data_IF_782201403528
#
_entry.id   IF_782201403528
#
_cell.length_a   1.000
_cell.length_b   1.000
_cell.length_c   1.000
_cell.angle_alpha   90.00
_cell.angle_beta   90.00
_cell.angle_gamma   90.00
#
_symmetry.space_group_name_H-M   'P 1'
#
loop_
_entity.id
_entity.type
_entity.pdbx_description
1 polymer ?
#
# COMPACT_ATOMS: atom_id res chain seq x y z
N UNK A 1 -70.10 -48.31 -54.29
CA UNK A 1 -68.77 -48.38 -53.40
C UNK A 1 -68.13 -47.07 -53.43
N UNK A 2 -68.92 -45.71 -54.33
CA UNK A 2 -68.21 -44.69 -54.77
C UNK A 2 -68.31 -43.70 -53.82
N UNK A 3 -69.54 -43.75 -53.20
CA UNK A 3 -69.72 -42.48 -52.03
C UNK A 3 -68.99 -42.42 -50.85
N UNK A 4 -68.00 -43.76 -50.28
CA UNK A 4 -67.18 -43.89 -48.91
C UNK A 4 -65.81 -43.58 -49.09
N UNK A 5 -65.66 -43.30 -50.51
CA UNK A 5 -64.11 -42.95 -51.12
C UNK A 5 -63.89 -41.25 -51.43
N UNK A 6 -65.83 -40.72 -51.29
CA UNK A 6 -65.05 -39.50 -51.63
C UNK A 6 -65.46 -38.63 -50.78
N UNK A 7 -65.87 -39.61 -49.32
CA UNK A 7 -66.19 -38.49 -47.51
C UNK A 7 -64.29 -38.68 -47.14
N UNK A 8 -63.32 -40.04 -47.42
CA UNK A 8 -62.16 -40.29 -46.78
C UNK A 8 -61.26 -39.01 -47.73
N UNK A 9 -61.49 -38.86 -48.86
CA UNK A 9 -61.12 -37.62 -49.46
C UNK A 9 -60.88 -36.08 -48.94
N UNK A 10 -62.49 -35.77 -48.63
CA UNK A 10 -62.75 -34.72 -47.86
C UNK A 10 -62.17 -34.46 -46.76
N UNK A 11 -62.44 -35.47 -46.13
CA UNK A 11 -61.88 -35.46 -44.29
C UNK A 11 -60.30 -35.05 -44.56
N UNK A 12 -59.62 -35.64 -45.32
CA UNK A 12 -57.96 -35.50 -45.57
C UNK A 12 -57.26 -33.99 -46.15
N UNK A 13 -58.56 -33.70 -46.92
CA UNK A 13 -58.25 -32.22 -47.27
C UNK A 13 -58.66 -31.41 -46.53
N UNK A 14 -59.05 -31.52 -45.41
CA UNK A 14 -59.74 -30.43 -44.11
C UNK A 14 -58.78 -30.66 -42.99
N UNK A 15 -58.13 -31.96 -42.73
CA UNK A 15 -57.28 -31.65 -41.76
C UNK A 15 -55.87 -31.37 -42.43
N UNK A 16 -55.71 -31.44 -43.47
CA UNK A 16 -54.55 -30.42 -44.28
C UNK A 16 -54.39 -29.32 -44.20
N UNK A 17 -55.87 -28.27 -44.18
CA UNK A 17 -55.90 -27.16 -44.13
C UNK A 17 -55.62 -26.52 -42.83
N UNK A 18 -56.47 -27.23 -42.06
CA UNK A 18 -56.32 -27.08 -40.55
C UNK A 18 -54.55 -26.78 -40.13
N UNK A 19 -53.85 -28.19 -40.63
CA UNK A 19 -52.89 -28.32 -40.09
C UNK A 19 -51.44 -27.55 -40.52
N UNK A 20 -52.00 -26.74 -41.82
CA UNK A 20 -51.30 -25.75 -42.48
C UNK A 20 -51.60 -24.18 -42.00
N UNK A 21 -52.79 -24.06 -40.95
CA UNK A 21 -52.70 -22.60 -40.59
C UNK A 21 -52.03 -22.64 -39.45
N UNK A 22 -51.94 -23.75 -38.47
CA UNK A 22 -51.44 -23.85 -37.34
C UNK A 22 -50.17 -23.31 -37.39
N UNK A 23 -49.48 -24.16 -38.29
CA UNK A 23 -48.13 -24.08 -38.22
C UNK A 23 -47.43 -22.67 -39.34
N UNK A 24 -48.48 -21.55 -39.77
CA UNK A 24 -48.29 -20.26 -39.88
C UNK A 24 -48.67 -19.53 -39.45
N UNK A 25 -49.53 -19.85 -38.25
CA UNK A 25 -49.36 -18.82 -37.20
C UNK A 25 -48.26 -18.55 -36.22
N UNK A 26 -48.21 -20.30 -35.61
CA UNK A 26 -47.09 -20.34 -34.76
C UNK A 26 -45.77 -19.32 -35.65
N UNK A 27 -45.54 -19.76 -36.83
CA UNK A 27 -44.49 -18.96 -37.29
C UNK A 27 -44.36 -17.31 -37.75
N UNK A 28 -45.64 -16.99 -37.96
CA UNK A 28 -45.81 -15.61 -37.59
C UNK A 28 -45.43 -14.97 -36.24
N UNK A 29 -45.79 -15.60 -35.11
CA UNK A 29 -45.85 -14.85 -33.80
C UNK A 29 -44.07 -15.14 -33.33
N UNK A 30 -43.46 -16.18 -33.89
CA UNK A 30 -41.95 -16.37 -33.17
C UNK A 30 -41.25 -15.21 -34.43
N UNK A 31 -41.40 -15.12 -35.53
CA UNK A 31 -40.81 -13.76 -36.05
C UNK A 31 -40.98 -12.46 -35.15
N UNK A 32 -42.63 -12.20 -35.38
CA UNK A 32 -43.05 -10.78 -34.19
C UNK A 32 -42.07 -11.02 -32.96
N UNK A 33 -42.08 -12.22 -32.18
CA UNK A 33 -41.09 -12.32 -31.13
C UNK A 33 -39.56 -11.95 -31.27
N UNK A 34 -39.39 -12.37 -32.13
CA UNK A 34 -37.60 -12.11 -32.58
C UNK A 34 -37.42 -10.82 -32.96
N UNK A 35 -38.26 -10.19 -33.80
CA UNK A 35 -37.85 -8.85 -33.98
C UNK A 35 -38.46 -7.86 -32.82
N UNK A 36 -39.45 -7.80 -32.33
CA UNK A 36 -39.33 -7.26 -30.23
C UNK A 36 -37.89 -7.76 -29.60
N UNK A 37 -37.51 -8.90 -29.55
CA UNK A 37 -36.22 -9.04 -29.08
C UNK A 37 -35.00 -8.31 -29.58
N UNK A 38 -34.58 -8.10 -30.88
CA UNK A 38 -33.93 -7.83 -31.79
C UNK A 38 -33.97 -6.12 -31.55
N UNK A 39 -35.14 -5.64 -31.18
CA UNK A 39 -35.33 -3.96 -31.50
C UNK A 39 -35.04 -3.60 -30.08
N UNK A 40 -34.89 -4.37 -28.84
CA UNK A 40 -34.79 -4.02 -27.49
C UNK A 40 -33.31 -4.51 -27.19
N UNK A 41 -32.99 -5.69 -27.99
CA UNK A 41 -31.25 -5.89 -27.81
C UNK A 41 -30.70 -4.34 -28.28
N UNK A 42 -30.92 -3.93 -29.35
CA UNK A 42 -30.43 -2.63 -30.30
C UNK A 42 -30.59 -1.63 -29.48
N UNK A 43 -32.00 -1.17 -28.59
CA UNK A 43 -31.61 -0.17 -27.97
C UNK A 43 -31.06 -0.24 -26.47
N UNK A 44 -31.10 -1.73 -25.96
CA UNK A 44 -30.05 -1.24 -24.54
C UNK A 44 -28.54 -1.23 -25.33
N UNK A 45 -28.31 -2.14 -26.27
CA UNK A 45 -26.83 -1.65 -26.54
C UNK A 45 -26.56 -0.23 -27.27
N UNK A 46 -27.67 0.69 -27.66
CA UNK A 46 -27.05 2.18 -28.04
C UNK A 46 -27.18 2.75 -26.49
N UNK A 47 -27.88 2.28 -25.45
CA UNK A 47 -27.45 2.76 -24.02
C UNK A 47 -26.57 2.01 -23.66
N UNK A 48 -25.27 1.51 -23.99
CA UNK A 48 -24.23 1.28 -23.30
C UNK A 48 -24.60 -0.22 -22.34
N UNK A 49 -26.03 -0.08 -22.49
CA UNK A 49 -26.18 -1.88 -21.39
C UNK A 49 -25.73 -3.31 -22.27
N UNK A 50 -24.92 -3.35 -21.68
CA UNK A 50 -24.24 -4.27 -22.68
C UNK A 50 -24.47 -5.96 -22.12
N UNK A 51 -25.11 -5.78 -20.73
CA UNK A 51 -25.42 -7.09 -20.06
C UNK A 51 -26.65 -7.40 -20.23
N UNK A 52 -28.07 -6.56 -20.85
CA UNK A 52 -29.33 -6.85 -20.95
C UNK A 52 -29.26 -7.07 -22.57
N UNK A 53 -28.03 -5.95 -23.34
CA UNK A 53 -28.53 -6.44 -24.85
C UNK A 53 -27.83 -8.01 -24.94
N UNK A 54 -27.04 -8.46 -24.37
CA UNK A 54 -26.59 -9.57 -24.88
C UNK A 54 -27.92 -10.52 -24.43
N UNK A 55 -28.11 -10.27 -23.33
CA UNK A 55 -29.17 -11.45 -22.57
C UNK A 55 -30.55 -11.36 -24.00
N UNK A 56 -30.49 -10.28 -24.31
CA UNK A 56 -31.83 -9.79 -25.32
C UNK A 56 -31.56 -11.01 -26.95
N UNK A 57 -30.04 -10.54 -27.00
CA UNK A 57 -29.59 -11.34 -28.13
C UNK A 57 -29.81 -13.09 -28.48
N UNK A 58 -29.29 -13.20 -27.06
CA UNK A 58 -29.09 -14.82 -26.77
C UNK A 58 -30.79 -15.42 -26.27
N UNK A 59 -31.60 -14.92 -26.36
CA UNK A 59 -33.42 -14.98 -26.21
C UNK A 59 -33.59 -14.94 -27.50
N UNK A 60 -33.13 -14.12 -28.66
CA UNK A 60 -33.36 -14.07 -30.16
C UNK A 60 -32.89 -15.11 -30.86
N UNK A 61 -31.57 -15.46 -30.23
CA UNK A 61 -31.22 -16.34 -31.38
C UNK A 61 -32.28 -18.12 -30.70
N UNK A 62 -32.84 -18.16 -29.47
CA UNK A 62 -33.46 -19.18 -28.99
C UNK A 62 -34.52 -19.79 -30.13
N UNK A 63 -34.97 -18.21 -30.86
CA UNK A 63 -36.13 -18.33 -31.78
C UNK A 63 -36.08 -18.37 -33.26
N UNK A 64 -34.29 -17.71 -33.60
CA UNK A 64 -34.42 -18.05 -34.43
C UNK A 64 -32.47 -18.06 -34.69
N UNK A 65 -31.97 -19.00 -35.68
CA UNK A 65 -30.47 -19.03 -35.61
C UNK A 65 -29.97 -17.81 -36.19
N UNK A 66 -28.77 -16.69 -36.57
CA UNK A 66 -28.61 -15.70 -37.11
C UNK A 66 -27.04 -15.41 -37.22
N UNK A 67 -26.36 -15.72 -37.67
CA UNK A 67 -24.55 -15.00 -37.74
C UNK A 67 -24.67 -13.84 -37.42
N UNK A 68 -25.31 -12.72 -37.55
CA UNK A 68 -25.15 -11.57 -37.34
C UNK A 68 -25.23 -11.37 -35.86
N UNK A 69 -26.15 -11.54 -35.19
CA UNK A 69 -26.16 -11.27 -33.84
C UNK A 69 -25.42 -12.22 -32.81
N UNK A 70 -24.87 -13.72 -33.52
CA UNK A 70 -23.86 -14.02 -32.98
C UNK A 70 -22.14 -13.11 -32.95
N UNK A 71 -22.52 -12.25 -33.74
CA UNK A 71 -20.84 -11.44 -34.22
C UNK A 71 -21.32 -10.22 -33.09
N UNK A 72 -22.77 -10.19 -33.05
CA UNK A 72 -22.66 -8.57 -31.97
C UNK A 72 -22.50 -8.94 -30.76
N UNK A 73 -22.81 -10.50 -30.05
CA UNK A 73 -22.41 -10.73 -28.73
C UNK A 73 -20.91 -10.83 -28.42
N UNK A 74 -20.23 -11.55 -29.69
CA UNK A 74 -18.76 -11.72 -29.53
C UNK A 74 -18.12 -10.00 -29.47
N UNK A 75 -18.92 -8.93 -30.49
CA UNK A 75 -18.16 -7.93 -30.33
C UNK A 75 -18.69 -7.06 -28.79
N UNK A 76 -19.79 -7.35 -28.19
CA UNK A 76 -20.25 -7.10 -26.58
C UNK A 76 -19.76 -7.75 -25.72
N UNK A 77 -19.49 -9.28 -25.96
CA UNK A 77 -18.12 -9.71 -24.64
C UNK A 77 -17.16 -9.18 -25.07
N UNK A 78 -16.16 -8.93 -25.74
CA UNK A 78 -14.70 -8.39 -26.35
C UNK A 78 -15.11 -6.67 -25.60
N UNK A 79 -16.16 -5.87 -25.45
CA UNK A 79 -16.47 -4.73 -24.72
C UNK A 79 -16.38 -5.01 -23.38
N UNK A 80 -17.26 -6.15 -22.75
CA UNK A 80 -17.18 -6.23 -21.08
C UNK A 80 -16.04 -6.67 -20.81
N UNK A 81 -14.92 -7.47 -21.31
CA UNK A 81 -13.45 -7.96 -21.18
C UNK A 81 -12.79 -6.77 -21.33
N UNK A 82 -13.13 -5.69 -22.33
CA UNK A 82 -12.47 -4.15 -21.82
C UNK A 82 -12.52 -3.54 -20.82
N UNK A 83 -13.93 -3.48 -20.45
CA UNK A 83 -14.20 -2.73 -19.38
C UNK A 83 -13.78 -3.24 -18.15
N UNK A 84 -14.08 -4.74 -18.13
CA UNK A 84 -13.45 -5.49 -16.60
C UNK A 84 -11.91 -5.16 -16.55
N UNK A 85 -11.47 -5.18 -17.19
CA UNK A 85 -9.64 -4.36 -17.53
C UNK A 85 -9.59 -3.53 -17.08
N UNK A 86 -10.21 -2.27 -17.73
CA UNK A 86 -9.76 -0.81 -17.46
C UNK A 86 -10.67 -0.57 -15.83
N UNK A 87 -11.51 -1.54 -15.69
CA UNK A 87 -12.16 -1.04 -13.96
C UNK A 87 -11.02 -1.74 -13.14
N UNK A 88 -10.43 -3.00 -13.41
CA UNK A 88 -9.02 -3.46 -12.58
C UNK A 88 -7.87 -2.63 -12.42
N UNK A 89 -7.30 -1.21 -13.39
CA UNK A 89 -6.45 -0.70 -13.37
C UNK A 89 -6.37 0.38 -12.27
N UNK A 90 -7.45 0.46 -11.15
CA UNK A 90 -7.87 1.46 -10.20
C UNK A 90 -6.80 0.42 -9.31
N UNK A 91 -6.25 -1.00 -8.72
CA UNK A 91 -5.72 -1.59 -8.00
C UNK A 91 -4.10 -0.93 -8.90
N UNK A 92 -3.55 -1.31 -9.76
CA UNK A 92 -2.35 -0.94 -9.83
C UNK A 92 -1.86 0.41 -9.94
N UNK A 93 -2.73 1.56 -9.96
CA UNK A 93 -2.75 2.33 -9.67
C UNK A 93 -2.67 2.82 -8.03
N UNK A 94 -2.99 2.42 -7.13
CA UNK A 94 -3.51 2.31 -5.84
C UNK A 94 -1.84 1.28 -5.40
N UNK A 95 -1.38 0.84 -5.70
CA UNK A 95 0.40 -0.24 -6.24
C UNK A 95 1.01 0.78 -6.43
N UNK A 96 0.75 1.93 -7.15
CA UNK A 96 2.14 2.86 -7.78
C UNK A 96 2.36 2.08 -9.36
N UNK A 97 1.61 1.29 -9.79
CA UNK A 97 2.28 0.55 -10.56
C UNK A 97 1.58 1.08 -11.90
N UNK A 98 2.24 2.43 -12.41
CA UNK A 98 1.63 3.35 -13.26
C UNK A 98 1.91 2.78 -15.00
N UNK A 99 3.29 1.83 -14.88
CA UNK A 99 3.52 1.53 -15.86
C UNK A 99 2.76 0.38 -16.45
N UNK A 100 2.63 -0.36 -15.62
CA UNK A 100 1.81 -1.75 -15.78
C UNK A 100 0.35 -1.38 -16.32
N UNK A 101 -0.02 -0.14 -15.48
CA UNK A 101 -1.49 0.15 -16.04
C UNK A 101 -1.19 0.80 -16.96
N UNK A 102 -0.32 1.55 -17.76
CA UNK A 102 -0.19 2.24 -18.99
C UNK A 102 -0.25 1.28 -20.05
N UNK A 103 0.46 -0.05 -20.12
CA UNK A 103 0.45 -1.00 -20.90
C UNK A 103 -0.49 -1.55 -21.43
N UNK A 104 -1.27 -2.25 -20.37
CA UNK A 104 -2.42 -2.61 -20.37
C UNK A 104 -3.50 -1.62 -21.27
N UNK A 105 -3.29 -0.38 -20.51
CA UNK A 105 -4.58 0.40 -21.54
C UNK A 105 -3.91 0.50 -22.80
N UNK A 106 -2.86 0.43 -22.96
CA UNK A 106 -2.38 0.52 -24.87
C UNK A 106 -2.60 -0.50 -25.77
N UNK A 107 -2.62 -2.01 -24.82
CA UNK A 107 -3.04 -3.10 -25.33
C UNK A 107 -4.76 -3.38 -25.85
N UNK A 108 -5.57 -2.66 -25.09
CA UNK A 108 -6.87 -2.78 -25.25
C UNK A 108 -7.06 -1.83 -26.81
N UNK A 109 -7.62 -2.90 -27.19
CA UNK A 109 -8.15 -2.23 -28.68
C UNK A 109 -9.97 -3.24 -28.51
N UNK A 110 -10.74 -2.12 -29.10
CA UNK A 110 -12.40 -2.03 -28.95
C UNK A 110 -12.80 -1.59 -30.10
N UNK A 111 -14.08 -2.20 -30.18
CA UNK A 111 -14.68 -1.14 -31.42
C UNK A 111 -15.81 -0.21 -31.02
N UNK A 112 -16.05 -0.45 -29.97
CA UNK A 112 -17.26 0.30 -29.18
C UNK A 112 -16.47 1.83 -28.85
N UNK A 113 -17.50 3.09 -28.82
CA UNK A 113 -17.28 4.26 -29.14
C UNK A 113 -17.06 4.89 -27.80
N UNK A 114 -17.65 3.80 -26.81
CA UNK A 114 -18.17 4.46 -25.02
C UNK A 114 -17.23 3.57 -24.47
N UNK A 115 -16.19 2.72 -25.18
CA UNK A 115 -15.03 1.68 -24.30
C UNK A 115 -13.96 2.26 -24.81
N UNK A 116 -13.85 3.32 -26.35
CA UNK A 116 -12.32 3.74 -26.01
C UNK A 116 -12.59 4.81 -25.20
N UNK A 117 -13.60 5.98 -25.31
CA UNK A 117 -13.63 6.87 -24.67
C UNK A 117 -13.23 6.48 -23.27
N UNK A 118 -13.71 5.92 -22.42
CA UNK A 118 -13.55 5.23 -21.07
C UNK A 118 -12.03 4.27 -20.93
N UNK A 119 -11.31 4.17 -21.67
CA UNK A 119 -10.23 3.37 -22.21
C UNK A 119 -9.36 5.20 -22.24
N UNK A 120 -9.81 5.96 -23.23
CA UNK A 120 -8.91 6.88 -23.68
C UNK A 120 -8.76 7.80 -21.81
N UNK A 121 -10.20 8.08 -21.39
CA UNK A 121 -9.88 9.01 -20.13
C UNK A 121 -9.09 8.40 -19.14
N UNK A 122 -9.15 7.11 -19.03
CA UNK A 122 -8.27 6.01 -17.57
C UNK A 122 -6.86 6.42 -18.12
N UNK A 123 -6.47 6.41 -19.36
CA UNK A 123 -4.96 6.48 -19.54
C UNK A 123 -4.66 7.88 -19.11
N UNK A 124 -5.62 9.33 -19.28
CA UNK A 124 -5.29 10.57 -19.27
C UNK A 124 -5.31 10.40 -17.58
N UNK A 125 -6.29 9.94 -16.68
CA UNK A 125 -5.68 10.05 -15.64
C UNK A 125 -4.36 9.37 -14.65
N UNK A 126 -4.12 7.66 -15.36
CA UNK A 126 -3.48 7.07 -14.66
C UNK A 126 -2.11 8.66 -15.43
N UNK A 127 -1.42 9.00 -16.75
CA UNK A 127 -0.66 9.73 -16.81
C UNK A 127 -0.49 11.32 -16.09
N UNK A 128 -1.50 11.49 -14.88
CA UNK A 128 -1.37 12.36 -14.37
C UNK A 128 -0.93 11.86 -12.99
N UNK A 129 -1.43 11.19 -12.63
CA UNK A 129 -1.28 10.59 -11.17
C UNK A 129 0.19 9.88 -11.45
N UNK A 130 0.59 9.82 -12.38
CA UNK A 130 2.21 8.98 -12.27
C UNK A 130 3.18 10.36 -12.26
N UNK A 131 2.68 11.11 -13.14
CA UNK A 131 3.66 12.30 -13.00
C UNK A 131 3.36 13.45 -11.29
N UNK A 132 2.28 13.45 -10.65
CA UNK A 132 1.85 13.44 -9.39
C UNK A 132 2.61 12.59 -8.71
N UNK A 133 2.74 11.70 -8.92
CA UNK A 133 3.59 10.86 -7.33
C UNK A 133 5.45 11.12 -8.09
N UNK A 134 5.97 10.82 -9.36
CA UNK A 134 7.34 11.67 -9.28
C UNK A 134 7.48 12.59 -9.17
N UNK A 135 6.70 13.79 -8.86
CA UNK A 135 6.96 15.25 -8.20
C UNK A 135 6.87 15.28 -6.75
N UNK A 136 6.33 13.85 -6.21
CA UNK A 136 6.26 13.85 -5.22
C UNK A 136 7.53 12.86 -4.36
N UNK A 137 7.52 12.23 -5.39
CA UNK A 137 9.29 11.60 -5.24
C UNK A 137 10.26 12.53 -5.08
N UNK A 138 10.51 12.99 -5.95
CA UNK A 138 11.75 14.25 -6.14
C UNK A 138 11.64 14.97 -4.97
N UNK A 139 10.49 15.58 -4.67
CA UNK A 139 10.36 16.90 -3.35
C UNK A 139 10.96 15.48 -2.35
N UNK A 140 10.80 14.65 -1.98
CA UNK A 140 11.44 13.97 -0.67
C UNK A 140 12.43 13.28 -0.35
N UNK A 141 13.41 13.31 -2.37
CA UNK A 141 14.48 12.95 -2.21
C UNK A 141 15.63 14.60 -2.09
N UNK A 142 14.83 15.71 -2.46
CA UNK A 142 15.27 17.00 -2.42
C UNK A 142 15.66 17.29 -0.75
N UNK A 143 14.62 17.17 0.36
CA UNK A 143 14.41 17.27 1.28
C UNK A 143 15.46 16.20 1.85
N UNK A 144 15.38 15.00 1.78
CA UNK A 144 16.62 13.94 2.33
C UNK A 144 18.26 14.60 2.51
N UNK A 145 18.04 15.09 1.08
CA UNK A 145 19.48 15.58 0.91
C UNK A 145 19.76 16.74 1.37
N UNK A 146 18.62 17.97 1.08
CA UNK A 146 19.20 19.08 2.66
C UNK A 146 19.34 18.88 3.68
N UNK A 147 18.15 17.97 4.35
CA UNK A 147 19.09 17.54 5.71
C UNK A 147 20.17 16.96 6.22
N UNK A 148 20.50 15.94 5.22
CA UNK A 148 21.45 15.00 5.38
C UNK A 148 23.05 16.67 5.03
N UNK A 149 22.75 17.60 4.25
CA UNK A 149 23.57 18.66 4.06
C UNK A 149 23.60 19.53 5.69
N UNK A 150 22.33 19.65 6.08
CA UNK A 150 22.25 20.05 7.22
C UNK A 150 22.90 19.75 8.38
N UNK A 151 23.25 18.18 8.39
CA UNK A 151 23.61 17.47 9.38
C UNK A 151 25.29 17.64 9.47
N UNK A 152 25.69 17.18 8.11
CA UNK A 152 27.03 17.39 7.98
C UNK A 152 27.03 18.43 8.50
N UNK A 153 26.74 19.97 8.06
CA UNK A 153 27.11 20.97 8.49
C UNK A 153 27.34 20.89 10.15
N UNK A 154 26.68 20.86 10.34
CA UNK A 154 26.38 20.87 12.44
C UNK A 154 27.58 20.15 13.05
N UNK A 155 27.63 18.81 12.02
CA UNK A 155 28.78 17.68 12.69
C UNK A 155 30.04 18.54 12.25
N UNK A 156 30.39 19.49 11.34
CA UNK A 156 31.02 20.01 11.56
C UNK A 156 31.71 21.31 12.21
N UNK A 157 30.70 22.05 12.68
CA UNK A 157 30.13 22.77 14.08
C UNK A 157 30.53 22.62 15.18
N UNK A 158 30.61 21.05 14.98
CA UNK A 158 30.65 20.31 16.31
C UNK A 158 32.16 20.09 16.63
N UNK A 159 32.71 19.63 15.57
CA UNK A 159 33.95 19.23 15.43
C UNK A 159 35.26 20.40 15.51
N UNK A 160 34.99 21.53 14.97
CA UNK A 160 35.78 22.80 14.94
C UNK A 160 35.21 23.10 15.99
N UNK A 161 34.07 23.56 17.02
CA UNK A 161 34.06 23.80 18.35
C UNK A 161 34.87 22.65 19.98
N UNK A 162 34.93 21.27 19.01
CA UNK A 162 35.35 20.41 19.95
C UNK A 162 37.06 21.03 20.20
N UNK A 163 37.53 20.97 18.29
CA UNK A 163 39.20 21.73 18.51
C UNK A 163 39.55 22.60 18.98
N UNK A 164 38.71 23.88 19.02
CA UNK A 164 38.73 24.82 19.78
C UNK A 164 39.05 24.70 21.40
N UNK A 165 37.96 23.96 21.73
CA UNK A 165 37.82 23.36 23.34
C UNK A 165 39.32 22.83 24.05
N UNK A 166 39.75 21.83 23.11
CA UNK A 166 40.98 20.82 22.99
C UNK A 166 42.55 21.77 23.24
N UNK A 167 42.17 22.86 22.07
CA UNK A 167 43.42 24.39 22.25
C UNK A 167 43.59 24.53 23.48
N UNK A 168 42.51 25.13 23.64
CA UNK A 168 41.99 26.40 25.03
C UNK A 168 42.61 25.35 26.78
N UNK A 169 42.42 24.10 26.66
CA UNK A 169 42.74 22.93 27.09
C UNK A 169 44.37 22.88 27.21
N UNK A 170 44.77 22.65 26.38
CA UNK A 170 46.32 22.90 26.18
C UNK A 170 47.14 23.95 26.55
N UNK A 171 46.51 25.01 26.17
CA UNK A 171 46.72 26.59 26.54
C UNK A 171 46.97 26.55 28.43
N UNK A 172 46.10 26.43 28.65
CA UNK A 172 45.95 26.32 30.26
C UNK A 172 46.77 25.41 30.80
N UNK A 173 46.84 24.22 30.65
CA UNK A 173 48.31 23.17 30.94
C UNK A 173 49.50 23.50 30.68
N UNK A 174 49.88 24.57 29.64
CA UNK A 174 50.89 25.07 29.26
C UNK A 174 51.48 26.01 30.35
N UNK A 175 50.22 26.67 30.53
CA UNK A 175 50.32 27.92 31.32
C UNK A 175 51.05 27.37 33.17
N UNK A 176 49.47 27.01 33.33
CA UNK A 176 49.87 25.96 34.72
C UNK A 176 51.13 25.70 34.89
N UNK A 177 51.62 24.61 33.87
CA UNK A 177 53.11 24.43 33.94
C UNK A 177 54.21 25.22 34.44
N UNK A 178 54.27 26.69 33.82
CA UNK A 178 55.27 28.02 33.72
C UNK A 178 55.22 27.99 35.51
N UNK A 179 54.15 28.55 36.08
CA UNK A 179 53.86 28.61 37.01
C UNK A 179 54.15 28.19 38.44
N UNK A 180 54.50 26.84 38.13
CA UNK A 180 54.79 25.55 39.01
C UNK A 180 56.67 25.65 38.48
N UNK A 181 57.36 25.66 37.47
CA UNK A 181 58.63 26.53 37.68
C UNK A 181 59.06 27.89 38.63
N UNK A 182 58.23 28.49 38.33
CA UNK A 182 58.66 30.00 39.38
C UNK A 182 58.88 29.99 40.90
N UNK A 183 57.83 28.75 41.06
CA UNK A 183 57.13 28.79 42.89
C UNK A 183 58.17 28.16 43.61
N UNK A 184 59.31 28.68 43.92
CA UNK A 184 60.19 27.54 45.14
C UNK A 184 59.61 28.06 46.16
N UNK A 185 58.43 27.80 46.70
CA UNK A 185 57.51 27.57 47.52
C UNK A 185 57.30 26.66 48.52
N UNK A 186 58.30 25.93 49.66
CA UNK A 186 57.84 25.16 50.60
C UNK A 186 56.35 24.66 50.77
N UNK A 187 56.24 22.56 50.19
CA UNK A 187 54.89 22.26 50.55
C UNK A 187 54.59 22.24 52.07
N UNK A 188 53.41 22.62 52.43
CA UNK A 188 52.95 21.50 53.58
C UNK A 188 51.52 20.52 52.63
N UNK A 189 51.89 19.49 53.19
CA UNK A 189 51.00 18.72 52.57
C UNK A 189 49.81 18.51 53.51
N UNK A 190 48.37 18.63 52.62
CA UNK A 190 47.01 18.17 53.18
C UNK A 190 46.22 17.48 52.52
N UNK A 191 45.81 16.43 52.69
CA UNK A 191 45.65 15.25 51.76
C UNK A 191 43.83 15.26 52.39
N UNK A 192 43.10 15.88 50.72
CA UNK A 192 41.89 15.24 50.86
C UNK A 192 40.83 15.23 49.39
N UNK A 193 41.11 13.73 49.02
CA UNK A 193 40.57 12.71 47.64
C UNK A 193 39.20 12.79 48.35
N UNK A 194 38.64 13.19 47.15
CA UNK A 194 36.73 12.94 46.51
C UNK A 194 37.30 12.66 45.07
N UNK A 195 36.93 11.21 44.66
CA UNK A 195 36.39 10.49 43.45
C UNK A 195 35.40 11.61 42.81
N UNK A 196 34.69 11.77 42.08
CA UNK A 196 34.00 12.33 41.05
C UNK A 196 34.35 11.38 39.83
N UNK A 197 33.11 10.27 39.11
CA UNK A 197 33.02 9.91 38.48
C UNK A 197 32.24 10.31 37.09
N UNK A 198 33.48 10.45 36.23
CA UNK A 198 32.06 11.00 34.89
C UNK A 198 32.86 10.01 33.72
N UNK A 199 31.46 8.85 33.63
CA UNK A 199 30.86 7.68 32.73
C UNK A 199 30.62 8.12 31.46
N UNK A 200 31.13 8.09 30.65
CA UNK A 200 30.40 8.16 29.18
C UNK A 200 29.91 6.99 28.72
N UNK A 201 28.65 6.78 28.47
CA UNK A 201 27.54 5.99 27.92
C UNK A 201 28.20 5.52 26.62
N UNK A 202 28.40 4.26 25.77
CA UNK A 202 28.71 3.97 24.57
C UNK A 202 27.26 3.00 24.03
N UNK A 203 26.57 2.90 23.35
CA UNK A 203 25.15 2.62 22.74
C UNK A 203 25.65 1.66 21.78
N UNK A 204 25.46 0.51 22.02
CA UNK A 204 25.85 -0.31 20.27
C UNK A 204 24.37 -0.28 19.61
N UNK A 205 24.34 -0.35 18.32
CA UNK A 205 23.03 -0.07 18.03
C UNK A 205 22.55 -1.58 16.73
N UNK A 206 22.02 -2.61 17.04
CA UNK A 206 21.53 -3.62 16.10
C UNK A 206 20.08 -3.12 15.88
N UNK A 207 20.13 -2.69 14.50
CA UNK A 207 18.81 -2.24 14.06
C UNK A 207 18.39 -3.20 12.84
N UNK A 208 17.13 -3.31 12.38
CA UNK A 208 16.44 -4.56 11.84
C UNK A 208 15.64 -3.28 10.81
N UNK A 209 15.93 -3.03 9.54
CA UNK A 209 14.70 -2.03 9.11
C UNK A 209 13.93 -2.20 8.37
N UNK A 210 12.70 -1.70 8.53
CA UNK A 210 11.89 -1.04 7.22
C UNK A 210 10.59 -0.71 7.99
N UNK A 211 9.57 0.16 7.76
CA UNK A 211 8.49 0.58 7.52
C UNK A 211 8.31 1.73 7.47
N UNK A 212 7.99 2.71 6.18
CA UNK A 212 7.84 4.28 5.66
C UNK A 212 6.14 4.20 6.18
N UNK A 213 5.90 5.45 7.42
CA UNK A 213 4.87 6.21 7.01
C UNK A 213 5.17 7.19 8.65
N UNK A 214 4.61 8.39 7.91
CA UNK A 214 5.20 9.98 8.02
C UNK A 214 3.99 10.34 9.66
N UNK A 215 3.76 9.17 9.93
CA UNK A 215 3.15 9.76 11.55
C UNK A 215 3.30 8.68 12.61
N UNK A 216 4.97 8.29 12.49
CA UNK A 216 5.47 7.26 13.72
C UNK A 216 6.53 7.92 14.07
N UNK A 217 6.68 7.74 15.15
CA UNK A 217 8.31 8.41 16.00
C UNK A 217 8.88 6.65 15.65
N UNK A 218 9.81 7.32 15.32
CA UNK A 218 11.28 6.31 14.80
C UNK A 218 11.79 5.15 15.52
N UNK A 219 12.24 3.83 15.31
CA UNK A 219 12.21 2.68 16.01
C UNK A 219 13.49 3.48 17.11
N UNK A 220 14.44 4.15 16.04
CA UNK A 220 15.54 4.83 17.19
C UNK A 220 15.27 6.12 17.88
N UNK A 221 13.76 6.77 18.26
CA UNK A 221 13.26 7.80 18.79
C UNK A 221 12.70 6.90 20.09
N UNK A 222 11.96 5.76 19.57
CA UNK A 222 11.55 4.56 20.43
C UNK A 222 12.02 3.98 21.53
N UNK A 223 13.44 3.61 21.15
CA UNK A 223 14.47 3.24 21.90
C UNK A 223 14.61 4.20 22.65
N UNK A 224 15.03 5.35 22.63
CA UNK A 224 15.74 6.37 23.61
C UNK A 224 14.08 7.06 24.36
N UNK A 225 13.17 6.99 24.10
CA UNK A 225 12.15 7.12 25.19
C UNK A 225 12.16 6.27 26.58
N UNK A 226 12.39 4.51 25.58
CA UNK A 226 12.00 3.51 27.03
C UNK A 226 13.56 3.71 27.27
N UNK A 227 14.75 3.89 26.97
CA UNK A 227 15.46 3.95 27.71
C UNK A 227 15.72 5.12 28.24
N UNK A 228 15.38 6.23 28.73
CA UNK A 228 14.68 7.65 29.45
C UNK A 228 13.92 7.09 30.50
N UNK A 229 12.90 6.50 30.42
CA UNK A 229 12.06 6.09 31.25
C UNK A 229 12.70 4.69 32.29
N UNK A 230 12.97 3.80 31.60
CA UNK A 230 14.16 2.90 32.46
C UNK A 230 14.99 3.59 33.24
N UNK A 231 15.98 4.41 33.07
CA UNK A 231 16.83 5.15 34.00
C UNK A 231 16.61 5.97 34.65
N UNK A 232 15.43 6.64 34.73
CA UNK A 232 14.34 7.38 35.00
C UNK A 232 13.94 6.62 36.83
N UNK A 233 13.73 5.48 36.14
CA UNK A 233 12.63 4.44 37.39
C UNK A 233 13.26 3.70 37.90
N UNK A 234 15.11 3.28 37.52
CA UNK A 234 15.80 2.52 37.80
C UNK A 234 17.22 3.65 38.39
N UNK A 235 16.60 4.52 38.99
CA UNK A 235 17.85 5.53 39.36
C UNK A 235 19.13 5.20 40.25
N UNK A 236 19.12 4.06 41.01
CA UNK A 236 19.99 3.19 41.91
C UNK A 236 20.71 1.99 41.56
N UNK A 237 20.88 1.86 39.90
CA UNK A 237 21.09 0.42 39.80
C UNK A 237 23.07 0.53 39.66
N UNK A 238 23.89 0.37 39.97
CA UNK A 238 25.10 0.60 40.13
C UNK A 238 25.36 -0.54 38.49
N UNK A 239 25.61 -0.08 37.78
CA UNK A 239 26.09 -0.64 36.52
C UNK A 239 26.16 -2.29 35.75
N UNK A 240 25.38 -2.94 35.22
CA UNK A 240 25.74 -3.12 33.86
C UNK A 240 25.21 -2.57 32.62
N UNK A 241 25.52 -2.16 31.57
CA UNK A 241 25.13 -1.57 30.27
C UNK A 241 23.34 -2.32 30.12
N UNK A 242 22.29 -2.21 30.04
CA UNK A 242 21.13 -2.61 29.41
C UNK A 242 20.67 -2.87 28.13
N UNK A 243 20.92 -4.11 27.71
CA UNK A 243 20.56 -3.95 26.42
C UNK A 243 19.24 -4.26 25.93
N UNK A 244 19.13 -3.32 24.91
CA UNK A 244 17.51 -2.91 24.40
C UNK A 244 17.52 -3.44 22.73
N UNK A 245 16.42 -4.79 22.86
CA UNK A 245 15.93 -4.70 21.50
C UNK A 245 14.66 -4.30 21.43
N UNK A 246 14.45 -4.13 19.73
CA UNK A 246 12.80 -3.56 19.95
C UNK A 246 12.63 -4.37 18.43
N UNK A 247 11.39 -4.59 18.66
CA UNK A 247 10.09 -5.32 17.42
C UNK A 247 9.30 -4.70 16.86
N UNK A 248 9.11 -4.66 16.17
CA UNK A 248 7.17 -4.17 15.83
C UNK A 248 6.31 -4.92 15.09
N UNK A 249 5.51 -4.92 15.89
CA UNK A 249 4.11 -6.06 15.82
C UNK A 249 2.76 -5.22 15.74
N UNK A 250 1.95 -5.17 14.95
CA UNK A 250 0.69 -4.88 14.47
C UNK A 250 0.59 -3.45 14.27
N UNK A 251 1.86 -2.64 14.39
CA UNK A 251 1.97 -1.40 14.18
C UNK A 251 2.01 -0.88 15.75
N UNK A 252 2.57 -1.73 16.32
CA UNK A 252 2.78 -1.26 17.94
C UNK A 252 4.86 -1.29 18.23
N UNK A 253 5.58 -0.62 18.81
CA UNK A 253 6.83 -1.32 19.23
C UNK A 253 6.59 -1.66 20.69
N UNK A 254 7.60 -2.88 20.44
CA UNK A 254 7.66 -3.98 21.56
C UNK A 254 9.42 -3.61 21.95
N UNK A 255 9.22 -3.22 22.81
CA UNK A 255 10.90 -3.14 23.33
C UNK A 255 11.08 -3.82 24.32
N UNK A 256 12.05 -4.62 24.66
CA UNK A 256 12.41 -5.89 25.52
C UNK A 256 13.94 -4.97 25.96
N UNK A 257 14.00 -4.85 27.57
CA UNK A 257 15.68 -4.16 28.35
C UNK A 257 15.57 -5.04 29.22
N UNK A 258 17.40 -5.87 28.88
CA UNK A 258 17.82 -7.05 29.94
C UNK A 258 18.72 -6.73 30.57
N UNK A 259 18.49 -6.61 31.63
CA UNK A 259 19.25 -6.27 32.48
C UNK A 259 19.56 -7.39 33.56
N UNK A 260 21.04 -7.91 33.79
CA UNK A 260 20.78 -8.95 34.90
C UNK A 260 20.23 -10.22 35.08
N UNK A 261 19.74 -10.82 33.62
CA UNK A 261 18.94 -11.46 33.75
C UNK A 261 16.93 -11.47 34.25
N UNK A 262 17.11 -9.86 34.04
CA UNK A 262 15.29 -9.80 33.93
C UNK A 262 15.11 -8.99 32.74
N UNK A 263 13.92 -9.04 32.58
CA UNK A 263 13.82 -8.60 30.79
C UNK A 263 12.30 -8.08 31.67
N UNK A 264 12.74 -6.56 31.49
CA UNK A 264 11.30 -5.61 30.98
C UNK A 264 10.89 -5.30 29.74
N UNK A 265 9.97 -5.45 29.61
CA UNK A 265 8.65 -5.25 28.31
C UNK A 265 8.05 -4.14 28.10
N UNK A 266 8.36 -3.21 27.15
CA UNK A 266 7.59 -1.94 27.19
C UNK A 266 6.39 -2.22 26.20
N UNK A 267 5.31 -1.97 26.35
CA UNK A 267 4.84 -1.50 24.54
C UNK A 267 4.63 -0.30 24.25
N UNK A 268 4.57 0.12 23.27
CA UNK A 268 4.65 2.04 23.00
C UNK A 268 3.91 1.76 21.93
N UNK A 269 2.94 2.82 21.97
CA UNK A 269 2.02 2.96 20.25
C UNK A 269 3.31 3.94 20.08
N UNK A 270 3.44 3.93 18.44
CA UNK A 270 3.96 4.72 17.62
C UNK A 270 3.96 6.29 16.90
N UNK A 271 2.10 6.37 17.30
CA UNK A 271 1.88 7.09 17.20
C UNK A 271 2.05 8.46 17.91
N UNK A 272 1.67 8.27 19.07
CA UNK A 272 2.16 9.34 20.61
C UNK A 272 3.16 9.67 21.56
N UNK A 273 4.12 8.27 21.46
CA UNK A 273 4.76 7.69 21.80
C UNK A 273 4.61 7.74 23.48
N UNK A 274 3.37 7.12 23.49
CA UNK A 274 2.97 6.90 24.59
C UNK A 274 3.53 5.23 25.17
N UNK A 275 3.59 4.93 26.24
CA UNK A 275 3.53 3.92 27.38
C UNK A 275 2.56 3.54 27.28
N UNK A 276 1.97 1.90 26.94
CA UNK A 276 0.80 1.53 26.98
C UNK A 276 0.70 0.76 27.90
N UNK A 277 1.32 -0.23 28.33
CA UNK A 277 1.92 -0.86 29.49
C UNK A 277 3.28 -1.61 29.70
N UNK A 278 3.92 -1.35 30.78
CA UNK A 278 4.86 -1.97 31.02
C UNK A 278 4.96 -3.18 31.88
N UNK A 279 5.28 -4.55 31.56
CA UNK A 279 5.21 -5.63 31.82
C UNK A 279 6.26 -6.16 32.50
N UNK A 280 6.44 -6.21 33.71
CA UNK A 280 7.71 -6.88 34.29
C UNK A 280 7.56 -8.75 33.87
N UNK A 281 7.94 -9.17 33.13
CA UNK A 281 8.00 -10.18 32.95
C UNK A 281 9.05 -11.48 33.45
N UNK A 282 8.71 -11.74 35.09
CA UNK A 282 9.06 -12.94 35.47
C UNK A 282 9.92 -13.87 34.74
N UNK A 283 11.19 -13.77 34.40
CA UNK A 283 12.05 -14.54 33.91
C UNK A 283 11.44 -16.11 34.01
N UNK A 284 10.85 -16.74 32.77
CA UNK A 284 10.61 -18.31 32.80
C UNK A 284 11.98 -18.83 32.95
N UNK A 285 12.09 -20.00 33.91
CA UNK A 285 13.59 -20.54 34.08
C UNK A 285 13.33 -21.15 32.63
N UNK A 286 14.24 -21.08 31.90
CA UNK A 286 14.92 -22.12 31.00
C UNK A 286 15.65 -23.15 31.93
N UNK A 287 15.32 -24.18 32.35
CA UNK A 287 15.53 -25.68 32.53
C UNK A 287 16.29 -26.25 31.29
#
# INVERSE_FOLDING_TARGET
MKRKKLGIIISVLIIGVAIAGVFSYKHIRKEKEYNVLLAKADASLKENNFKEAKSLYEDSLKLKNNYKIIDKISLINSAEESLNKVDSIDALIQENKFDEATDILKSLNNSSEYVINKIKSKKEEVLKLKEEFLEKQKKIQEEKEAEQKRVEEAKRKAEEEQREKEKREQQIKVEQAKNFKNGNGKLNSSSKTSNDCNEKLDIRKNIVNRIDNNSYISPEEALNIAAKDYFKKNSKINMKEPLFSIVMVDGSYYIDVELNNKILEYEMSPTDGQFGRVKEVKQKSFY
#
